data_IF_880576526261
#
_entry.id   IF_880576526261
#
_cell.length_a   1.000
_cell.length_b   1.000
_cell.length_c   1.000
_cell.angle_alpha   90.00
_cell.angle_beta   90.00
_cell.angle_gamma   90.00
#
_symmetry.space_group_name_H-M   'P 1'
#
loop_
_entity.id
_entity.type
_entity.pdbx_description
1 polymer ?
#
# COMPACT_ATOMS: atom_id res chain seq x y z
N UNK A 1 -14.27 11.92 -0.44
CA UNK A 1 -12.83 12.30 -1.17
C UNK A 1 -11.66 12.33 -1.11
N UNK A 2 -10.79 11.02 -1.21
CA UNK A 2 -9.66 11.86 -1.14
C UNK A 2 -8.54 10.71 0.27
N UNK A 3 -8.94 9.23 -0.40
CA UNK A 3 -7.81 7.78 -0.17
C UNK A 3 -6.42 8.44 -1.10
N UNK A 4 -5.73 8.23 0.36
CA UNK A 4 -4.71 8.63 -0.17
C UNK A 4 -3.86 7.26 -0.32
N UNK A 5 -3.01 6.99 -1.37
CA UNK A 5 -2.18 5.46 -1.68
C UNK A 5 -0.83 6.34 -1.82
N UNK A 6 0.24 5.98 -0.58
CA UNK A 6 1.63 5.41 -1.25
C UNK A 6 2.22 4.62 -1.91
N UNK A 7 2.75 4.62 -3.24
CA UNK A 7 3.27 3.76 -3.73
C UNK A 7 4.50 3.71 -4.06
N UNK A 8 5.18 2.61 -3.89
CA UNK A 8 6.53 2.41 -4.33
C UNK A 8 6.67 1.84 -5.84
N UNK A 9 8.05 1.66 -6.49
CA UNK A 9 7.85 2.25 -7.56
C UNK A 9 7.10 1.48 -8.60
N UNK A 10 6.60 -0.19 -8.92
CA UNK A 10 6.27 -0.81 -10.10
C UNK A 10 5.06 -1.37 -9.46
N UNK A 11 3.99 -0.87 -10.99
CA UNK A 11 3.02 -1.60 -10.86
C UNK A 11 1.48 -0.60 -10.57
N UNK A 12 1.92 0.76 -10.78
CA UNK A 12 1.43 1.54 -9.81
C UNK A 12 0.52 2.67 -10.64
N UNK A 13 0.68 2.71 -11.97
CA UNK A 13 0.14 3.50 -13.15
C UNK A 13 -1.53 2.63 -13.48
N UNK A 14 -1.65 1.90 -13.78
CA UNK A 14 -2.99 1.13 -13.99
C UNK A 14 -3.76 1.59 -12.69
N UNK A 15 -3.84 0.85 -11.60
CA UNK A 15 -4.35 1.50 -10.41
C UNK A 15 -4.68 3.18 -10.19
N UNK A 16 -4.20 4.00 -10.87
CA UNK A 16 -3.86 5.09 -10.84
C UNK A 16 -4.93 5.65 -11.58
N UNK A 17 -4.30 5.52 -12.90
CA UNK A 17 -5.70 5.58 -13.61
C UNK A 17 -7.05 5.33 -13.66
N UNK A 18 -7.81 4.23 -13.23
CA UNK A 18 -8.29 3.31 -12.64
C UNK A 18 -9.16 4.15 -12.03
N UNK A 19 -8.43 4.99 -10.56
CA UNK A 19 -9.37 5.42 -9.24
C UNK A 19 -8.82 6.99 -9.71
N UNK A 20 -8.91 7.41 -10.94
CA UNK A 20 -8.06 9.08 -11.22
C UNK A 20 -9.52 9.46 -10.59
N UNK A 21 -9.73 10.86 -9.96
CA UNK A 21 -10.85 11.69 -9.39
C UNK A 21 -11.36 11.07 -7.77
N UNK A 22 -10.80 9.40 -7.41
CA UNK A 22 -11.43 9.23 -6.41
C UNK A 22 -10.56 9.38 -5.06
N UNK A 23 -9.61 9.22 -5.15
CA UNK A 23 -7.82 9.10 -4.34
C UNK A 23 -6.38 10.09 -5.12
N UNK A 24 -5.95 10.05 -4.31
CA UNK A 24 -4.70 10.76 -4.55
C UNK A 24 -3.45 9.79 -4.44
N UNK A 25 -2.91 9.86 -5.28
CA UNK A 25 -1.31 8.83 -5.46
C UNK A 25 -0.04 9.90 -5.13
N UNK A 26 0.66 9.42 -3.81
CA UNK A 26 1.69 9.41 -3.85
C UNK A 26 2.81 8.55 -3.94
N UNK A 27 4.06 8.97 -4.90
CA UNK A 27 4.98 7.99 -5.31
C UNK A 27 6.32 8.38 -3.54
N UNK A 28 6.61 7.53 -2.62
CA UNK A 28 7.94 7.99 -1.99
C UNK A 28 8.50 6.70 -2.15
N UNK A 29 10.17 7.35 -2.25
CA UNK A 29 11.19 6.60 -2.27
C UNK A 29 11.50 6.37 -0.87
N UNK A 30 11.90 5.45 -0.59
CA UNK A 30 12.80 4.64 0.67
C UNK A 30 13.80 5.45 1.35
N UNK A 31 14.81 5.70 0.28
CA UNK A 31 16.04 6.73 0.01
C UNK A 31 16.03 7.76 0.68
N UNK A 32 14.87 8.95 0.22
CA UNK A 32 14.34 9.77 0.51
C UNK A 32 14.45 10.12 2.10
N UNK A 33 14.57 11.42 3.00
CA UNK A 33 14.18 11.61 4.29
C UNK A 33 12.82 11.08 4.27
N UNK A 34 11.93 12.01 3.68
CA UNK A 34 10.94 11.33 4.12
C UNK A 34 10.01 10.13 3.68
N UNK A 35 10.73 9.47 2.61
CA UNK A 35 10.72 7.91 2.59
C UNK A 35 10.99 6.88 3.98
N UNK A 36 12.01 7.28 4.60
CA UNK A 36 13.22 6.82 5.71
C UNK A 36 11.70 6.78 6.93
N UNK A 37 11.41 7.98 7.55
CA UNK A 37 10.15 9.03 8.15
C UNK A 37 9.14 7.57 7.84
N UNK A 38 8.50 7.75 6.81
CA UNK A 38 7.25 6.52 6.45
C UNK A 38 7.59 5.29 6.65
N UNK A 39 8.43 5.02 6.29
CA UNK A 39 9.13 3.81 6.34
C UNK A 39 9.37 3.40 8.10
N UNK A 40 9.56 4.09 9.22
CA UNK A 40 9.96 3.53 9.93
C UNK A 40 8.03 4.10 10.89
N UNK A 41 7.36 5.01 10.68
CA UNK A 41 6.29 5.35 11.60
C UNK A 41 5.02 4.32 10.98
N UNK A 42 5.23 3.52 9.71
CA UNK A 42 3.95 2.74 9.22
C UNK A 42 4.83 0.74 8.99
N UNK A 43 5.92 0.94 9.53
CA UNK A 43 7.25 -0.17 9.91
C UNK A 43 7.14 -1.06 8.25
N UNK A 44 7.29 -0.03 7.30
CA UNK A 44 7.23 -0.48 5.57
C UNK A 44 9.00 -0.90 5.30
N UNK A 45 9.77 -1.29 5.97
CA UNK A 45 10.84 -1.53 5.47
C UNK A 45 11.27 -1.87 4.06
N UNK A 46 10.23 -3.18 3.48
CA UNK A 46 10.50 -3.43 2.77
C UNK A 46 10.38 -3.22 1.14
N UNK A 47 10.81 -2.81 -0.23
CA UNK A 47 10.06 -2.38 -1.24
C UNK A 47 9.55 -3.46 -2.15
N UNK A 48 8.57 -3.58 -2.67
CA UNK A 48 7.43 -2.42 -2.72
C UNK A 48 6.76 -2.86 -1.33
N UNK A 49 6.37 -1.50 -0.71
CA UNK A 49 5.22 -1.65 0.01
C UNK A 49 4.33 -0.65 -0.27
N UNK A 50 3.34 -0.81 0.27
CA UNK A 50 1.53 0.08 -0.30
C UNK A 50 0.97 0.33 0.94
N UNK A 51 0.71 1.51 1.16
CA UNK A 51 -0.18 2.42 2.49
C UNK A 51 -1.28 2.85 1.82
N UNK A 52 -2.83 2.44 2.50
CA UNK A 52 -3.69 2.88 1.71
C UNK A 52 -3.98 3.70 3.37
N UNK A 53 -4.71 5.03 2.89
CA UNK A 53 -5.71 5.77 3.67
C UNK A 53 -6.78 5.79 3.46
N UNK A 54 -7.97 5.97 4.11
CA UNK A 54 -9.30 6.73 4.14
C UNK A 54 -9.33 8.12 3.70
N UNK A 55 -10.64 8.28 3.64
CA UNK A 55 -10.74 9.81 3.45
C UNK A 55 -10.61 10.85 4.60
N UNK A 56 -10.22 10.13 5.68
CA UNK A 56 -10.08 11.08 7.06
C UNK A 56 -8.29 11.57 6.88
N UNK A 57 -8.13 10.38 5.92
CA UNK A 57 -6.09 10.55 6.49
C UNK A 57 -6.23 8.89 7.08
N UNK A 58 -6.97 7.99 7.45
CA UNK A 58 -6.40 7.46 8.71
C UNK A 58 -5.91 6.39 7.73
N UNK A 59 -4.99 5.29 8.59
CA UNK A 59 -4.05 4.59 7.79
C UNK A 59 -5.27 3.18 7.58
N UNK A 60 -5.83 3.24 6.75
CA UNK A 60 -6.84 1.68 6.54
C UNK A 60 -6.49 0.33 6.22
N UNK A 61 -5.41 0.62 4.86
CA UNK A 61 -4.52 -1.29 4.97
C UNK A 61 -3.35 -0.69 4.63
N UNK A 62 -2.23 -1.75 4.73
CA UNK A 62 -0.92 -1.44 4.61
C UNK A 62 -0.81 -3.21 4.15
N UNK A 63 0.23 -2.69 2.73
CA UNK A 63 0.62 -4.09 1.46
C UNK A 63 1.96 -4.09 1.97
N UNK A 64 2.53 -5.53 2.31
CA UNK A 64 4.18 -5.51 2.85
C UNK A 64 4.60 -6.79 1.82
N UNK A 65 5.39 -6.92 1.64
CA UNK A 65 6.26 -8.04 1.14
C UNK A 65 6.17 -9.45 2.55
N UNK A 66 5.75 -10.18 2.43
CA UNK A 66 5.70 -11.79 3.08
C UNK A 66 7.13 -11.95 3.56
N UNK A 67 7.84 -11.62 4.58
CA UNK A 67 8.91 -11.81 5.04
C UNK A 67 9.17 -13.39 5.35
N UNK A 68 8.40 -13.91 6.40
CA UNK A 68 8.01 -15.29 7.29
C UNK A 68 8.51 -16.04 6.11
N UNK A 69 8.51 -16.72 5.01
CA UNK A 69 8.67 -17.98 4.35
C UNK A 69 9.89 -18.01 3.25
N UNK A 70 10.82 -18.42 3.48
CA UNK A 70 12.19 -17.97 2.54
C UNK A 70 11.87 -18.34 1.07
N UNK A 71 10.29 -18.66 1.00
CA UNK A 71 10.14 -18.96 -0.66
C UNK A 71 9.30 -18.40 -1.17
N UNK A 72 8.31 -17.25 -0.32
CA UNK A 72 7.25 -16.64 -0.21
C UNK A 72 7.76 -15.46 -1.30
N UNK A 73 7.45 -15.51 -2.18
CA UNK A 73 7.18 -14.33 -4.01
C UNK A 73 5.47 -14.04 -3.66
N UNK A 74 5.17 -13.08 -2.21
CA UNK A 74 4.08 -12.85 -1.65
C UNK A 74 3.86 -11.53 -0.76
N UNK A 75 2.72 -10.98 -1.14
CA UNK A 75 2.57 -10.10 0.05
C UNK A 75 1.14 -10.27 1.06
N UNK A 76 1.91 -9.69 2.20
CA UNK A 76 0.65 -9.76 3.61
C UNK A 76 -0.62 -8.02 3.54
N UNK A 77 -1.50 -8.23 3.70
CA UNK A 77 -2.45 -7.22 3.74
C UNK A 77 -2.47 -7.01 5.13
N UNK A 78 -2.67 -6.24 5.57
CA UNK A 78 -2.55 -5.67 6.86
C UNK A 78 -3.78 -5.04 7.81
N UNK A 79 -4.44 -4.94 8.10
CA UNK A 79 -5.80 -4.02 8.76
C UNK A 79 -4.80 -2.57 9.21
N UNK A 80 -5.59 -1.74 9.73
CA UNK A 80 -5.17 -0.29 10.84
C UNK A 80 -4.50 -0.60 12.20
N UNK A 81 -4.55 -2.27 12.69
CA UNK A 81 -3.81 -2.64 13.95
C UNK A 81 -2.68 -3.27 13.40
N UNK A 82 -2.65 -3.34 12.12
CA UNK A 82 -1.68 -4.40 11.77
C UNK A 82 -1.64 -6.06 11.64
N UNK A 83 -3.12 -6.70 11.94
CA UNK A 83 -3.05 -7.95 11.74
C UNK A 83 -3.51 -8.14 10.38
N UNK A 84 -3.00 -9.44 9.92
CA UNK A 84 -2.87 -9.39 8.75
C UNK A 84 -4.37 -10.26 8.53
N UNK A 85 -5.11 -9.70 7.09
CA UNK A 85 -6.32 -9.65 6.82
C UNK A 85 -6.54 -10.96 5.59
N UNK A 86 -5.34 -10.17 5.06
CA UNK A 86 -5.42 -11.38 3.54
C UNK A 86 -3.77 -11.42 3.39
N UNK A 87 -3.66 -12.38 2.08
CA UNK A 87 -2.15 -12.73 1.47
C UNK A 87 -2.57 -12.80 0.06
N UNK A 88 -1.62 -12.48 -0.64
CA UNK A 88 -1.53 -12.12 -2.03
C UNK A 88 -0.37 -12.83 -2.86
N UNK A 89 -0.49 -13.39 -3.15
CA UNK A 89 0.66 -13.77 -4.19
C UNK A 89 1.61 -12.54 -5.38
N UNK A 90 0.72 -11.75 -5.33
CA UNK A 90 1.92 -10.15 -6.29
C UNK A 90 0.48 -9.21 -5.85
N UNK A 91 0.31 -7.87 -5.82
CA UNK A 91 0.03 -7.03 -6.25
C UNK A 91 -0.13 -6.52 -7.14
N UNK A 92 -1.81 -6.47 -7.41
CA UNK A 92 -2.32 -6.37 -9.00
C UNK A 92 -2.49 -4.93 -9.18
N UNK A 93 -3.18 -3.97 -9.93
CA UNK A 93 -3.90 -3.07 -10.14
C UNK A 93 -5.41 -3.28 -9.66
N UNK A 94 -5.88 -4.10 -9.98
CA UNK A 94 -7.18 -4.33 -9.37
C UNK A 94 -7.51 -4.60 -7.70
N UNK A 95 -6.04 -5.34 -7.18
CA UNK A 95 -5.94 -5.19 -5.40
C UNK A 95 -5.87 -3.58 -5.20
N UNK A 96 -5.47 -3.29 -5.67
CA UNK A 96 -5.01 -1.71 -5.21
C UNK A 96 -6.34 -0.81 -5.66
N UNK A 97 -7.58 -0.95 -6.39
CA UNK A 97 -8.69 -0.62 -7.01
C UNK A 97 -10.34 -0.84 -5.57
N UNK A 98 -9.40 -2.48 -5.79
CA UNK A 98 -10.87 -2.84 -4.83
C UNK A 98 -10.50 -2.49 -3.35
N UNK A 99 -9.47 -2.31 -2.35
CA UNK A 99 -8.97 -1.92 -1.09
C UNK A 99 -8.85 -0.51 -1.20
N UNK A 100 -8.71 -0.11 -2.02
CA UNK A 100 -8.78 1.90 -2.04
C UNK A 100 -10.89 1.94 -2.21
N UNK A 101 -11.52 1.17 -2.46
CA UNK A 101 -12.93 1.49 -3.06
C UNK A 101 -13.62 0.43 -1.52
N UNK A 102 -13.11 -0.37 -1.02
CA UNK A 102 -13.98 -0.99 0.15
C UNK A 102 -13.62 -0.06 1.47
N UNK A 103 -12.60 0.71 1.13
CA UNK A 103 -12.30 2.36 2.10
C UNK A 103 -13.13 2.82 2.39
N UNK A 104 -13.98 3.24 1.32
CA UNK A 104 -14.58 4.43 1.73
C UNK A 104 -16.01 4.42 1.87
#
# INVERSE_FOLDING_TARGET
MGVALVLAPVGSKIAATTLSGQCRFVRVELPTAAGAVIGDVYKCRYTPSYLVFDEHGDLARTIIPDNVTPIANGYRVLDETGAVVSRVPRVTPELLVDLVRFTG
#
